data_IF_469262735698
#
_entry.id   IF_469262735698
#
_cell.length_a   1.000
_cell.length_b   1.000
_cell.length_c   1.000
_cell.angle_alpha   90.00
_cell.angle_beta   90.00
_cell.angle_gamma   90.00
#
_symmetry.space_group_name_H-M   'P 1'
#
loop_
_entity.id
_entity.type
_entity.pdbx_description
1 polymer ?
#
# COMPACT_ATOMS: atom_id res chain seq x y z
N UNK A 1 -7.65 13.14 -9.43
CA UNK A 1 -7.33 11.86 -9.28
C UNK A 1 -6.15 11.28 -10.20
N UNK A 2 -6.02 11.20 -11.52
CA UNK A 2 -4.57 11.31 -12.47
C UNK A 2 -3.82 11.50 -11.64
N UNK A 3 -3.38 12.18 -11.30
CA UNK A 3 -1.76 12.71 -10.79
C UNK A 3 -2.08 12.06 -9.22
N UNK A 4 -3.05 11.57 -8.58
CA UNK A 4 -3.13 11.11 -7.36
C UNK A 4 -2.48 9.40 -7.55
N UNK A 5 -3.26 8.75 -8.57
CA UNK A 5 -2.96 7.66 -9.16
C UNK A 5 -1.53 7.35 -9.58
N UNK A 6 -1.00 8.32 -10.37
CA UNK A 6 0.11 8.68 -11.35
C UNK A 6 1.37 8.18 -9.88
N UNK A 7 1.19 9.60 -8.58
CA UNK A 7 1.91 9.80 -7.65
C UNK A 7 2.66 8.33 -6.81
N UNK A 8 1.04 7.54 -6.26
CA UNK A 8 1.08 6.70 -5.83
C UNK A 8 1.11 5.16 -5.87
N UNK A 9 0.97 4.89 -7.32
CA UNK A 9 1.41 4.05 -8.60
C UNK A 9 3.09 3.86 -8.70
N UNK A 10 3.80 4.92 -9.18
CA UNK A 10 5.29 4.98 -8.33
C UNK A 10 5.45 4.73 -7.27
N UNK A 11 4.99 5.61 -6.03
CA UNK A 11 5.27 4.76 -4.73
C UNK A 11 5.30 3.54 -4.75
N UNK A 12 4.10 2.57 -4.79
CA UNK A 12 3.77 1.50 -4.98
C UNK A 12 4.64 0.32 -5.66
N UNK A 13 5.16 0.81 -6.79
CA UNK A 13 6.35 -0.12 -7.77
C UNK A 13 7.45 -0.05 -7.10
N UNK A 14 8.47 1.67 -6.91
CA UNK A 14 9.46 1.06 -6.44
C UNK A 14 9.46 0.41 -4.72
N UNK A 15 8.32 0.41 -4.20
CA UNK A 15 8.78 -0.13 -3.05
C UNK A 15 8.48 -1.65 -3.04
N UNK A 16 7.95 -2.25 -4.29
CA UNK A 16 7.26 -3.48 -4.03
C UNK A 16 8.55 -4.09 -4.57
N UNK A 17 9.72 -3.61 -5.54
CA UNK A 17 10.88 -3.73 -6.41
C UNK A 17 11.63 -3.51 -5.19
N UNK A 18 11.90 -2.78 -4.78
CA UNK A 18 12.84 -2.55 -3.56
C UNK A 18 12.79 -3.74 -2.48
N UNK A 19 11.60 -4.36 -1.90
CA UNK A 19 11.68 -5.49 -1.24
C UNK A 19 11.64 -6.58 -1.52
N UNK A 20 12.31 -7.02 -3.16
CA UNK A 20 12.93 -7.99 -3.43
C UNK A 20 14.50 -8.12 -3.67
N UNK A 21 15.09 -6.63 -3.18
CA UNK A 21 16.29 -6.79 -3.04
C UNK A 21 17.21 -6.76 -1.75
N UNK A 22 17.94 -6.85 -1.03
CA UNK A 22 18.59 -6.46 -0.32
C UNK A 22 19.14 -4.89 -0.22
N UNK A 23 18.26 -3.86 0.60
CA UNK A 23 18.13 -2.50 1.20
C UNK A 23 17.92 -2.49 2.23
N UNK A 24 18.52 -1.19 3.04
CA UNK A 24 17.92 -0.64 4.28
C UNK A 24 16.29 -0.09 4.78
N UNK A 25 15.59 -0.06 3.58
CA UNK A 25 14.65 0.65 3.66
C UNK A 25 13.56 -0.68 3.97
N UNK A 26 13.31 -1.36 2.66
CA UNK A 26 11.75 -2.38 2.39
C UNK A 26 12.25 -3.68 2.87
N UNK A 27 12.01 -4.68 3.13
CA UNK A 27 12.06 -6.30 2.42
C UNK A 27 12.17 -7.39 3.67
N UNK A 28 13.38 -8.37 3.23
CA UNK A 28 13.41 -9.23 3.80
C UNK A 28 14.71 -9.51 5.01
N UNK A 29 15.70 -8.08 4.93
CA UNK A 29 16.95 -8.15 5.16
C UNK A 29 16.71 -7.99 6.56
N UNK A 30 17.69 -8.51 7.37
CA UNK A 30 17.47 -7.94 8.80
C UNK A 30 17.25 -6.72 9.22
N UNK A 31 18.00 -5.92 8.16
CA UNK A 31 18.69 -4.03 8.55
C UNK A 31 17.47 -3.78 7.75
N UNK A 32 16.59 -3.93 7.19
CA UNK A 32 15.53 -3.86 6.52
C UNK A 32 14.57 -2.71 7.53
N UNK A 33 14.10 -1.65 7.07
CA UNK A 33 13.30 -0.67 8.12
C UNK A 33 11.87 -1.02 8.36
N UNK A 34 11.49 -1.34 6.88
CA UNK A 34 10.12 -1.53 6.66
C UNK A 34 10.11 -3.88 6.80
N UNK A 35 10.11 -4.62 6.96
CA UNK A 35 9.92 -5.55 7.10
C UNK A 35 8.49 -6.32 6.13
N UNK A 36 9.21 -6.86 4.93
CA UNK A 36 8.39 -7.53 3.96
C UNK A 36 8.76 -8.40 2.85
N UNK A 37 7.85 -9.92 2.95
CA UNK A 37 8.18 -10.88 2.60
C UNK A 37 7.47 -10.71 1.08
N UNK A 38 7.63 -11.93 0.47
CA UNK A 38 7.64 -11.93 -0.96
C UNK A 38 6.06 -11.87 -1.36
N UNK A 39 5.05 -11.92 -0.59
CA UNK A 39 3.41 -11.66 -0.68
C UNK A 39 3.84 -10.04 -0.54
N UNK A 40 3.85 -9.69 0.32
CA UNK A 40 3.82 -8.45 0.56
C UNK A 40 4.69 -7.31 -0.25
N UNK A 41 5.94 -7.65 -0.84
CA UNK A 41 6.16 -6.92 -1.94
C UNK A 41 5.81 -7.37 -3.18
N UNK A 42 4.75 -8.71 -3.78
CA UNK A 42 3.80 -8.36 -4.52
C UNK A 42 2.54 -7.90 -4.92
N UNK A 43 2.39 -7.64 -3.54
CA UNK A 43 1.13 -6.72 -3.44
C UNK A 43 1.16 -5.55 -3.58
N UNK A 44 2.39 -4.84 -2.94
CA UNK A 44 3.08 -3.46 -3.82
C UNK A 44 3.08 -3.23 -5.12
N UNK A 45 3.53 -4.20 -5.73
CA UNK A 45 3.71 -4.35 -7.37
C UNK A 45 2.75 -4.38 -7.93
N UNK A 46 1.35 -5.34 -7.55
CA UNK A 46 -0.01 -5.00 -8.13
C UNK A 46 -0.31 -4.31 -8.13
N UNK A 47 -0.41 -3.70 -6.77
CA UNK A 47 -1.11 -2.42 -6.23
C UNK A 47 -0.66 -0.75 -7.67
N UNK A 48 0.58 -0.90 -7.64
CA UNK A 48 1.32 0.56 -8.53
C UNK A 48 0.56 -0.18 -10.23
N UNK A 49 0.27 -1.38 -10.22
CA UNK A 49 0.31 -1.97 -11.63
C UNK A 49 -1.03 -1.41 -12.04
N UNK A 50 -1.51 -1.72 -10.90
CA UNK A 50 -3.66 -1.27 -10.85
C UNK A 50 -3.65 0.23 -11.49
N UNK A 51 -3.24 0.59 -10.19
CA UNK A 51 -3.04 2.08 -10.61
C UNK A 51 -2.53 3.07 -12.04
N UNK A 52 -1.49 2.13 -12.73
CA UNK A 52 -1.22 3.02 -13.74
C UNK A 52 -2.24 2.06 -14.88
N UNK A 53 -2.90 1.08 -14.85
CA UNK A 53 -3.79 0.39 -15.82
C UNK A 53 -5.05 1.03 -15.55
N UNK A 54 -5.41 1.93 -14.54
CA UNK A 54 -6.97 2.94 -14.25
C UNK A 54 -6.12 4.00 -15.12
N UNK A 55 -4.97 4.88 -14.67
CA UNK A 55 -4.82 6.15 -15.19
C UNK A 55 -4.53 5.72 -16.60
N UNK A 56 -4.30 4.73 -17.35
CA UNK A 56 -4.10 4.94 -19.04
C UNK A 56 -5.46 4.65 -19.68
N UNK A 57 -5.74 3.34 -19.08
CA UNK A 57 -6.82 3.09 -19.33
C UNK A 57 -8.73 2.66 -19.20
N UNK A 58 -8.75 3.30 -17.69
CA UNK A 58 -10.22 3.03 -17.04
C UNK A 58 -9.89 4.42 -16.14
N UNK A 59 -10.02 5.39 -16.79
CA UNK A 59 -10.15 6.94 -15.74
C UNK A 59 -11.72 7.00 -14.89
N UNK A 60 -12.39 5.71 -15.41
CA UNK A 60 -13.45 6.06 -14.82
C UNK A 60 -13.90 5.41 -13.74
N UNK A 61 -13.06 4.20 -13.12
CA UNK A 61 -12.84 3.23 -12.21
C UNK A 61 -11.76 4.26 -10.76
N UNK A 62 -11.47 5.26 -11.37
CA UNK A 62 -10.52 6.12 -10.37
C UNK A 62 -10.59 6.21 -9.19
N UNK A 63 -12.06 6.76 -8.76
CA UNK A 63 -12.96 6.74 -7.90
C UNK A 63 -12.98 5.29 -7.04
N UNK A 64 -13.45 4.38 -7.16
CA UNK A 64 -13.50 3.05 -6.79
C UNK A 64 -12.14 2.28 -6.40
N UNK A 65 -11.13 2.47 -7.26
CA UNK A 65 -10.01 1.81 -7.55
C UNK A 65 -9.17 2.40 -5.80
N UNK A 66 -9.44 4.05 -5.67
CA UNK A 66 -8.51 4.55 -4.84
C UNK A 66 -9.92 4.60 -3.41
N UNK A 67 -11.26 4.25 -2.79
CA UNK A 67 -11.85 4.05 -2.00
C UNK A 67 -11.05 2.28 -1.81
N UNK A 68 -11.14 1.35 -2.79
CA UNK A 68 -10.90 0.39 -2.60
C UNK A 68 -9.72 0.15 -1.95
N UNK A 69 -8.40 0.78 -2.32
CA UNK A 69 -7.17 0.52 -1.78
C UNK A 69 -6.94 1.39 -0.69
N UNK A 70 -7.61 1.94 -0.27
CA UNK A 70 -7.72 2.64 1.02
C UNK A 70 -8.69 2.18 2.04
N UNK A 71 -9.27 1.41 1.89
CA UNK A 71 -9.93 0.18 2.87
C UNK A 71 -9.57 -0.78 3.06
N UNK A 72 -8.84 -1.35 1.96
CA UNK A 72 -7.62 -2.70 2.34
C UNK A 72 -6.54 -2.13 3.10
N UNK A 73 -5.73 -1.14 2.54
CA UNK A 73 -4.33 -0.56 3.31
C UNK A 73 -4.84 -0.12 4.61
N UNK A 74 -5.80 0.71 5.39
CA UNK A 74 -6.66 0.28 6.76
C UNK A 74 -6.77 -1.14 7.31
N UNK A 75 -7.66 -1.41 6.85
CA UNK A 75 -8.17 -2.91 7.30
C UNK A 75 -6.62 -3.71 7.53
N UNK A 76 -5.56 -3.81 6.84
CA UNK A 76 -4.15 -4.09 6.62
C UNK A 76 -3.98 -3.89 8.26
N UNK A 77 -3.24 -2.26 8.47
CA UNK A 77 -3.00 -1.27 9.30
C UNK A 77 -3.60 -1.86 10.55
N UNK A 78 -4.70 -1.73 10.55
CA UNK A 78 -5.91 -2.02 11.90
C UNK A 78 -5.26 -3.39 12.18
N UNK A 79 -5.58 -4.55 11.85
CA UNK A 79 -5.32 -6.30 11.70
C UNK A 79 -3.69 -6.17 12.13
N UNK A 80 -2.71 -5.58 11.30
CA UNK A 80 -1.35 -5.49 11.72
C UNK A 80 -1.13 -5.03 13.52
N UNK A 81 -1.86 -3.90 13.51
CA UNK A 81 -1.56 -3.07 15.10
C UNK A 81 -2.46 -3.89 15.65
N UNK A 82 -3.37 -4.79 16.05
CA UNK A 82 -4.32 -5.44 17.15
C UNK A 82 -3.86 -6.85 17.06
N UNK A 83 -3.55 -7.31 16.14
CA UNK A 83 -2.84 -9.00 15.69
C UNK A 83 -1.11 -9.49 15.98
N UNK A 84 -0.19 -8.41 15.69
CA UNK A 84 1.10 -8.60 15.50
C UNK A 84 1.49 -8.49 16.43
N UNK A 85 2.68 -8.53 17.63
CA UNK A 85 2.98 -7.94 18.07
C UNK A 85 4.77 -7.38 17.90
N UNK A 86 5.35 -6.18 17.41
CA UNK A 86 6.89 -6.19 16.50
C UNK A 86 6.38 -6.46 15.23
N UNK A 87 7.16 -7.56 14.87
CA UNK A 87 7.77 -8.09 13.56
C UNK A 87 6.78 -9.72 13.54
N UNK A 88 6.18 -9.79 12.82
CA UNK A 88 5.15 -11.20 12.65
C UNK A 88 4.34 -11.20 10.95
N UNK A 89 4.23 -12.28 10.84
CA UNK A 89 3.05 -12.81 9.95
C UNK A 89 1.57 -12.58 10.28
N UNK A 90 0.84 -11.65 9.62
CA UNK A 90 -0.35 -11.24 9.40
C UNK A 90 -1.54 -12.25 9.01
N UNK A 91 -1.99 -12.79 9.40
CA UNK A 91 -2.80 -14.09 8.88
C UNK A 91 -1.95 -15.42 8.62
N UNK A 92 -0.89 -15.23 8.45
CA UNK A 92 0.26 -16.22 7.68
C UNK A 92 0.08 -15.81 6.67
N UNK A 93 -0.04 -14.45 6.04
CA UNK A 93 0.30 -14.22 4.58
C UNK A 93 1.22 -13.04 4.39
N UNK A 94 0.94 -12.30 5.19
CA UNK A 94 1.85 -11.34 5.00
C UNK A 94 2.93 -10.69 6.41
N UNK A 95 4.19 -10.91 6.07
CA UNK A 95 5.21 -10.03 7.07
C UNK A 95 4.81 -8.82 7.24
N UNK A 96 4.56 -8.24 8.50
CA UNK A 96 4.70 -6.27 9.08
C UNK A 96 4.91 -6.27 10.49
N UNK A 97 5.17 -5.15 10.17
CA UNK A 97 6.10 -4.78 11.54
C UNK A 97 5.31 -3.23 12.21
N UNK A 98 5.99 -2.86 13.01
CA UNK A 98 5.42 -1.84 13.30
C UNK A 98 5.20 -0.07 12.38
N UNK A 99 6.83 -0.31 11.63
CA UNK A 99 6.89 0.65 10.66
C UNK A 99 5.92 0.38 9.36
N UNK A 100 5.69 -0.81 8.83
CA UNK A 100 5.02 -0.97 8.17
C UNK A 100 3.49 -0.91 8.66
N UNK A 101 3.19 -0.92 9.41
CA UNK A 101 2.15 -1.02 10.08
C UNK A 101 1.05 0.34 10.13
N UNK A 102 2.57 1.46 10.16
CA UNK A 102 2.00 2.99 9.99
C UNK A 102 2.07 3.41 8.86
N UNK A 103 2.79 2.82 7.94
CA UNK A 103 2.56 3.17 6.46
C UNK A 103 1.36 2.84 5.76
N UNK A 104 0.60 1.40 5.67
CA UNK A 104 -0.37 0.95 5.80
C UNK A 104 -1.49 1.96 6.03
N UNK A 105 -1.33 2.17 7.32
CA UNK A 105 -2.32 3.42 8.23
C UNK A 105 -2.28 4.67 6.79
N UNK A 106 -1.25 5.35 6.64
CA UNK A 106 -1.00 6.44 6.00
C UNK A 106 -1.84 6.22 5.01
N UNK A 107 -1.79 5.32 4.02
CA UNK A 107 -2.10 5.16 3.36
C UNK A 107 -3.61 4.86 2.77
N UNK A 108 -4.00 4.17 3.76
CA UNK A 108 -5.34 4.28 3.56
C UNK A 108 -6.10 5.28 4.19
N UNK A 109 -5.66 6.15 5.31
CA UNK A 109 -5.90 7.54 5.69
C UNK A 109 -5.69 8.47 4.64
N UNK A 110 -5.09 8.53 3.78
CA UNK A 110 -4.91 9.57 2.65
C UNK A 110 -5.80 9.28 1.67
N UNK A 111 -6.11 7.80 1.21
CA UNK A 111 -6.53 7.44 -0.25
C UNK A 111 -8.10 8.06 0.34
N UNK A 112 -8.79 7.53 1.23
CA UNK A 112 -10.03 7.54 1.81
C UNK A 112 -10.19 9.52 1.76
N UNK A 113 -9.70 9.78 2.33
CA UNK A 113 -9.32 11.46 2.83
C UNK A 113 -9.16 11.75 0.99
N UNK A 114 -8.64 11.81 -0.19
CA UNK A 114 -8.48 11.76 -1.19
C UNK A 114 -9.92 12.09 -2.20
N UNK A 115 -10.69 10.74 -1.85
CA UNK A 115 -12.06 10.42 -2.33
C UNK A 115 -13.00 11.29 -1.83
N UNK A 116 -13.17 11.44 -0.61
CA UNK A 116 -13.82 12.26 0.63
C UNK A 116 -13.77 13.81 -0.35
N UNK A 117 -12.73 14.45 -0.43
CA UNK A 117 -12.20 15.56 -1.00
C UNK A 117 -12.85 15.66 -2.62
N UNK A 118 -12.82 15.04 -3.29
CA UNK A 118 -13.12 14.84 -4.48
C UNK A 118 -14.46 14.88 -4.55
N UNK A 119 -15.30 13.98 -3.87
CA UNK A 119 -17.11 13.99 -3.14
C UNK A 119 -17.28 15.32 -3.02
N UNK A 120 -16.53 16.14 -2.36
CA UNK A 120 -16.93 17.52 -2.31
C UNK A 120 -17.09 18.31 -3.38
N UNK A 121 -16.57 18.21 -4.28
CA UNK A 121 -16.28 19.08 -5.51
C UNK A 121 -17.64 19.07 -7.01
N UNK A 122 -18.38 17.95 -6.28
CA UNK A 122 -19.67 17.55 -6.98
C UNK A 122 -20.60 18.58 -6.69
#
# INVERSE_FOLDING_TARGET
MRKTLKVFGWIFLVLGLLGFFSNPIIGSSAGAWIHADFNHNLIYLVTGLIMFWVVYKNMDKARVTVKTFGWIYLIIAILGFLLVSGTGTLLGLLEVDGAGNWLHLIFGVAFLWIVMKEDQKV
#
